data_IF_281443704400
#
_entry.id   IF_281443704400
#
_cell.length_a   1.000
_cell.length_b   1.000
_cell.length_c   1.000
_cell.angle_alpha   90.00
_cell.angle_beta   90.00
_cell.angle_gamma   90.00
#
_symmetry.space_group_name_H-M   'P 1'
#
loop_
_entity.id
_entity.type
_entity.pdbx_description
1 polymer ?
#
# COMPACT_ATOMS: atom_id res chain seq x y z
N UNK A 1 1.71 0.69 -12.56
CA UNK A 1 2.43 0.26 -11.39
C UNK A 1 3.19 1.81 -10.59
N UNK A 2 3.31 1.95 -9.75
CA UNK A 2 3.15 2.81 -8.75
C UNK A 2 3.92 2.26 -7.02
N UNK A 3 4.57 2.92 -6.26
CA UNK A 3 5.02 2.61 -4.92
C UNK A 3 4.66 3.73 -4.27
N UNK A 4 4.17 3.48 -3.13
CA UNK A 4 3.80 4.38 -2.25
C UNK A 4 4.23 3.87 -0.55
N UNK A 5 5.28 5.36 -0.31
CA UNK A 5 5.51 5.30 1.13
C UNK A 5 4.97 5.54 2.14
N UNK A 6 4.86 4.47 3.20
CA UNK A 6 4.00 4.48 4.27
C UNK A 6 4.01 4.31 5.49
N UNK A 7 3.65 5.71 6.54
CA UNK A 7 4.28 5.82 7.50
C UNK A 7 3.82 5.41 8.85
N UNK A 8 4.58 5.00 9.86
CA UNK A 8 3.73 4.19 10.78
C UNK A 8 4.06 2.78 10.98
N UNK A 9 4.43 2.05 9.46
CA UNK A 9 5.15 0.53 9.97
C UNK A 9 5.82 0.12 10.88
N UNK A 10 5.55 0.48 12.14
CA UNK A 10 6.67 -0.10 13.56
C UNK A 10 6.13 -1.09 14.42
N UNK A 11 4.83 -1.56 13.90
CA UNK A 11 4.26 -2.79 14.48
C UNK A 11 4.57 -4.04 13.52
N UNK A 12 4.76 -5.00 13.81
CA UNK A 12 4.72 -6.12 13.29
C UNK A 12 3.25 -7.33 12.43
N UNK A 13 2.23 -6.19 12.28
CA UNK A 13 1.04 -6.44 11.55
C UNK A 13 0.77 -5.39 10.53
N UNK A 14 1.68 -4.97 10.15
CA UNK A 14 0.92 -4.11 9.16
C UNK A 14 1.40 -4.28 7.85
N UNK A 15 2.18 -4.96 7.15
CA UNK A 15 2.57 -5.79 5.89
C UNK A 15 1.07 -6.12 5.78
N UNK A 16 0.53 -7.40 6.80
CA UNK A 16 -0.72 -8.38 6.28
C UNK A 16 -1.94 -7.62 5.87
N UNK A 17 -2.32 -6.54 6.78
CA UNK A 17 -3.21 -5.50 6.86
C UNK A 17 -3.22 -4.48 5.61
N UNK A 18 -2.13 -4.12 5.25
CA UNK A 18 -2.31 -3.42 3.85
C UNK A 18 -2.12 -4.54 2.84
N UNK A 19 -1.21 -5.70 2.85
CA UNK A 19 -1.44 -6.27 1.80
C UNK A 19 -2.94 -6.81 1.50
N UNK A 20 -4.07 -7.11 2.49
CA UNK A 20 -5.21 -7.41 2.13
C UNK A 20 -5.92 -6.53 2.03
N UNK A 21 -6.07 -4.85 2.35
CA UNK A 21 -6.45 -4.20 1.83
C UNK A 21 -6.66 -3.67 0.37
N UNK A 22 -5.26 -3.84 0.34
CA UNK A 22 -5.17 -3.48 -1.46
C UNK A 22 -5.69 -4.67 -2.55
N UNK A 23 -5.30 -6.00 -2.06
CA UNK A 23 -6.05 -7.42 -2.52
C UNK A 23 -7.64 -7.24 -2.54
N UNK A 24 -8.12 -6.68 -1.57
CA UNK A 24 -9.82 -6.21 -1.62
C UNK A 24 -9.82 -5.26 -3.08
N UNK A 25 -9.35 -4.26 -2.90
CA UNK A 25 -9.96 -3.40 -3.82
C UNK A 25 -9.53 -3.89 -5.42
N UNK A 26 -8.64 -4.87 -5.31
CA UNK A 26 -7.84 -5.19 -6.84
C UNK A 26 -7.06 -6.34 -6.17
N UNK A 27 -8.00 -7.34 -6.65
CA UNK A 27 -7.83 -9.02 -6.43
C UNK A 27 -6.32 -9.28 -7.75
N UNK A 28 -6.67 -8.94 -8.40
CA UNK A 28 -5.55 -9.12 -9.67
C UNK A 28 -4.28 -8.61 -9.68
N UNK A 29 -4.33 -7.36 -8.19
CA UNK A 29 -2.98 -7.02 -8.18
C UNK A 29 -2.24 -7.01 -8.21
N UNK A 30 -0.29 -7.55 -7.88
CA UNK A 30 0.50 -7.38 -7.51
C UNK A 30 0.72 -6.37 -6.36
N UNK A 31 0.80 -6.65 -5.24
CA UNK A 31 1.34 -6.49 -4.04
C UNK A 31 2.92 -6.66 -3.26
N UNK A 32 3.55 -5.88 -3.64
CA UNK A 32 4.88 -5.73 -2.90
C UNK A 32 5.43 -5.18 -1.71
N UNK A 33 5.78 -5.10 -0.61
CA UNK A 33 5.17 -4.54 0.45
C UNK A 33 7.09 -4.61 1.23
N UNK A 34 7.71 -3.72 0.66
CA UNK A 34 8.86 -3.67 1.78
C UNK A 34 9.25 -2.98 2.50
N UNK A 35 9.18 -3.78 4.11
CA UNK A 35 9.47 -2.97 5.18
C UNK A 35 10.64 -2.41 5.88
N UNK A 36 11.42 -2.56 5.12
CA UNK A 36 13.19 -1.91 5.06
C UNK A 36 13.03 -0.61 4.78
N UNK A 37 12.46 -0.64 3.76
CA UNK A 37 12.14 1.07 2.87
C UNK A 37 10.77 1.98 3.23
N UNK A 38 9.90 0.92 3.90
CA UNK A 38 8.35 1.29 4.14
C UNK A 38 7.88 1.81 3.06
N UNK A 39 7.91 1.15 2.06
CA UNK A 39 7.65 1.41 0.78
C UNK A 39 6.40 0.17 0.14
N UNK A 40 5.27 0.32 -0.54
CA UNK A 40 4.36 -0.42 -0.79
C UNK A 40 4.31 -0.41 -2.52
N UNK A 41 4.55 -1.52 -3.22
CA UNK A 41 4.56 -1.67 -4.40
C UNK A 41 3.11 -2.02 -5.19
N UNK A 42 2.30 -1.67 -5.33
CA UNK A 42 1.20 -1.86 -6.58
C UNK A 42 1.18 -1.54 -7.53
N UNK A 43 1.00 -2.46 -8.28
CA UNK A 43 0.91 -2.68 -9.43
C UNK A 43 -0.48 -3.93 -10.22
N UNK A 44 -1.88 -3.11 -10.38
CA UNK A 44 -3.04 -3.07 -10.71
C UNK A 44 -3.35 -2.23 -11.39
N UNK A 45 -5.16 -2.62 -11.66
CA UNK A 45 -5.46 -1.44 -12.26
C UNK A 45 -6.43 -0.12 -11.81
N UNK A 46 -6.15 -0.52 -10.19
CA UNK A 46 -6.71 0.52 -9.79
C UNK A 46 -6.14 2.11 -9.36
N UNK A 47 -6.08 3.03 -9.39
CA UNK A 47 -5.81 4.48 -9.25
C UNK A 47 -4.65 4.62 -7.71
N UNK A 48 -4.11 5.50 -8.14
CA UNK A 48 -3.77 5.42 -6.91
C UNK A 48 -3.56 6.43 -5.56
N UNK A 49 -5.11 7.44 -6.29
CA UNK A 49 -5.60 7.63 -4.75
C UNK A 49 -6.73 6.39 -4.48
N UNK A 50 -7.49 5.76 -5.17
CA UNK A 50 -7.57 4.65 -4.73
C UNK A 50 -6.96 3.75 -3.60
N UNK A 51 -6.49 3.42 -3.67
CA UNK A 51 -4.69 2.70 -3.02
C UNK A 51 -4.47 3.35 -1.68
N UNK A 52 -4.19 4.65 -1.84
CA UNK A 52 -3.60 5.99 -0.91
C UNK A 52 -4.88 5.57 -0.15
N UNK A 53 -6.22 5.61 -0.30
CA UNK A 53 -7.13 5.85 0.53
C UNK A 53 -7.52 4.54 1.47
N UNK A 54 -7.45 3.18 0.57
CA UNK A 54 -7.37 1.98 0.94
C UNK A 54 -6.56 1.89 1.87
N UNK A 55 -5.48 2.59 1.69
CA UNK A 55 -4.47 2.15 2.95
C UNK A 55 -4.79 3.10 4.54
N UNK A 56 -5.38 4.23 4.04
CA UNK A 56 -5.73 5.20 5.25
C UNK A 56 -7.11 4.73 6.00
N UNK A 57 -8.03 3.72 5.36
CA UNK A 57 -8.86 3.35 5.84
C UNK A 57 -8.52 2.17 6.66
N UNK A 58 -7.52 1.32 6.10
CA UNK A 58 -6.78 0.35 6.93
C UNK A 58 -5.89 1.05 8.20
N UNK A 59 -5.70 2.25 8.70
CA UNK A 59 -5.67 2.92 9.72
C UNK A 59 -3.88 3.23 9.57
N UNK A 60 -3.40 3.80 8.28
CA UNK A 60 -2.03 4.03 8.28
C UNK A 60 -2.01 5.09 7.11
N UNK A 61 -0.77 6.09 7.73
CA UNK A 61 -0.45 6.99 7.20
C UNK A 61 0.24 6.80 5.70
N UNK A 62 0.00 7.93 4.57
CA UNK A 62 0.48 7.87 3.37
C UNK A 62 1.50 8.76 3.21
N UNK A 63 2.88 8.95 3.29
CA UNK A 63 3.67 10.22 3.46
C UNK A 63 3.88 10.24 1.61
N UNK A 64 4.27 9.45 0.98
CA UNK A 64 4.99 9.70 -0.41
C UNK A 64 4.06 9.15 -1.32
N UNK A 65 3.23 9.20 -2.03
CA UNK A 65 3.13 8.53 -3.73
C UNK A 65 4.42 9.10 -5.17
N UNK A 66 4.67 7.80 -5.73
CA UNK A 66 5.72 7.53 -6.52
C UNK A 66 5.08 7.20 -7.88
N UNK A 67 4.83 7.73 -9.05
CA UNK A 67 3.96 6.90 -10.12
C UNK A 67 5.40 6.67 -11.14
N UNK A 68 5.92 5.97 -11.31
CA UNK A 68 6.89 5.20 -11.82
C UNK A 68 6.64 4.79 -13.10
#
# INVERSE_FOLDING_TARGET
MFVIKVNGMSCGHCVSAITKALAELDKTAKIQIDKASQTVRFDGDADQEEVVLAIQEAGYDVVETTSA
#
